data_IF_406067289069
#
_entry.id   IF_406067289069
#
_cell.length_a   1.000
_cell.length_b   1.000
_cell.length_c   1.000
_cell.angle_alpha   90.00
_cell.angle_beta   90.00
_cell.angle_gamma   90.00
#
_symmetry.space_group_name_H-M   'P 1'
#
loop_
_entity.id
_entity.type
_entity.pdbx_description
1 polymer ?
#
# COMPACT_ATOMS: atom_id res chain seq x y z
N UNK A 1 74.38 -83.52 41.00
CA UNK A 1 74.50 -81.85 41.02
C UNK A 1 73.38 -82.17 39.72
N UNK A 2 72.72 -81.05 40.09
CA UNK A 2 71.44 -81.28 39.28
C UNK A 2 71.37 -80.92 37.78
N UNK A 3 70.73 -81.67 36.55
CA UNK A 3 70.28 -82.03 35.34
C UNK A 3 69.67 -80.93 34.76
N UNK A 4 69.91 -80.14 33.96
CA UNK A 4 69.76 -78.61 33.06
C UNK A 4 68.79 -79.82 32.00
N UNK A 5 67.68 -79.93 32.33
CA UNK A 5 66.74 -80.21 31.33
C UNK A 5 66.12 -79.09 29.71
N UNK A 6 66.55 -79.29 28.89
CA UNK A 6 66.73 -78.27 27.42
C UNK A 6 64.85 -79.10 27.45
N UNK A 7 64.25 -77.75 26.99
CA UNK A 7 62.65 -77.95 26.85
C UNK A 7 62.47 -78.36 25.02
N UNK A 8 61.39 -79.13 25.26
CA UNK A 8 61.62 -80.18 23.74
C UNK A 8 60.56 -79.17 22.72
N UNK A 9 60.53 -79.44 21.34
CA UNK A 9 60.67 -78.26 20.42
C UNK A 9 58.99 -78.47 20.62
N UNK A 10 57.97 -79.26 21.10
CA UNK A 10 56.85 -78.51 20.96
C UNK A 10 56.38 -77.39 22.33
N UNK A 11 57.59 -77.32 23.07
CA UNK A 11 57.09 -76.26 24.18
C UNK A 11 57.77 -74.95 23.66
N UNK A 12 58.52 -74.77 22.81
CA UNK A 12 59.41 -74.00 21.84
C UNK A 12 58.35 -73.45 20.99
N UNK A 13 57.60 -74.21 20.18
CA UNK A 13 56.62 -73.62 19.29
C UNK A 13 55.48 -72.51 20.12
N UNK A 14 55.09 -74.12 21.15
CA UNK A 14 53.78 -72.90 21.83
C UNK A 14 54.24 -71.92 22.35
N UNK A 15 55.16 -71.47 22.91
CA UNK A 15 55.71 -70.11 23.89
C UNK A 15 55.54 -69.06 22.80
N UNK A 16 56.14 -69.63 21.29
CA UNK A 16 56.23 -68.61 19.86
C UNK A 16 55.06 -67.93 19.73
N UNK A 17 54.40 -69.14 19.40
CA UNK A 17 52.69 -69.34 19.26
C UNK A 17 51.81 -68.07 19.92
N UNK A 18 52.12 -67.95 21.48
CA UNK A 18 51.45 -67.26 22.36
C UNK A 18 51.96 -65.44 22.84
N UNK A 19 53.21 -65.71 21.78
CA UNK A 19 53.52 -64.09 22.23
C UNK A 19 53.51 -63.57 20.99
N UNK A 20 53.39 -64.29 19.94
CA UNK A 20 52.76 -63.56 18.56
C UNK A 20 51.77 -63.16 18.65
N UNK A 21 50.73 -64.04 19.40
CA UNK A 21 49.20 -63.97 19.83
C UNK A 21 49.07 -62.72 20.58
N UNK A 22 50.24 -62.27 21.33
CA UNK A 22 50.03 -61.57 22.59
C UNK A 22 50.50 -59.96 21.71
N UNK A 23 51.51 -60.21 20.99
CA UNK A 23 51.91 -59.02 20.43
C UNK A 23 51.00 -58.06 19.35
N UNK A 24 50.28 -59.33 18.59
CA UNK A 24 48.93 -58.75 17.62
C UNK A 24 48.43 -58.25 18.25
N UNK A 25 47.71 -58.66 19.42
CA UNK A 25 46.86 -58.32 20.19
C UNK A 25 47.30 -57.28 20.86
N UNK A 26 48.28 -56.59 21.24
CA UNK A 26 48.86 -55.22 21.44
C UNK A 26 49.09 -54.44 20.30
N UNK A 27 49.01 -54.93 18.90
CA UNK A 27 49.21 -54.00 17.89
C UNK A 27 47.55 -53.47 17.66
N UNK A 28 46.88 -54.58 17.50
CA UNK A 28 45.38 -54.42 17.65
C UNK A 28 44.79 -53.33 18.85
N UNK A 29 44.93 -53.16 19.94
CA UNK A 29 44.91 -52.48 21.06
C UNK A 29 45.05 -51.02 20.61
N UNK A 30 46.63 -51.04 19.89
CA UNK A 30 47.02 -49.44 19.79
C UNK A 30 46.35 -49.13 18.78
N UNK A 31 46.19 -49.87 17.14
CA UNK A 31 45.19 -49.47 15.98
C UNK A 31 43.95 -48.92 16.28
N UNK A 32 43.10 -49.66 17.63
CA UNK A 32 41.71 -49.18 18.18
C UNK A 32 41.85 -48.27 18.82
N UNK A 33 43.09 -47.50 19.60
CA UNK A 33 42.92 -46.17 19.97
C UNK A 33 43.66 -45.29 19.21
N UNK A 34 44.30 -45.30 18.60
CA UNK A 34 44.43 -44.32 17.20
C UNK A 34 43.43 -44.32 16.58
N UNK A 35 42.57 -45.12 16.37
CA UNK A 35 41.05 -44.76 15.27
C UNK A 35 39.87 -44.16 16.48
N UNK A 36 39.90 -44.43 17.41
CA UNK A 36 39.43 -43.88 18.52
C UNK A 36 39.93 -41.98 18.30
N UNK A 37 40.80 -41.94 18.62
CA UNK A 37 41.47 -40.24 18.63
C UNK A 37 40.91 -39.89 17.32
N UNK A 38 41.44 -40.26 16.31
CA UNK A 38 41.11 -40.03 15.06
C UNK A 38 39.70 -39.54 14.96
N UNK A 39 38.48 -40.42 15.42
CA UNK A 39 37.14 -40.48 15.84
C UNK A 39 36.62 -39.38 16.07
N UNK A 40 37.73 -38.84 17.25
CA UNK A 40 36.92 -38.35 17.99
C UNK A 40 37.51 -36.65 17.53
N UNK A 41 38.60 -36.97 16.83
CA UNK A 41 39.51 -35.45 16.49
C UNK A 41 38.02 -35.14 14.90
N UNK A 42 37.85 -35.99 14.10
CA UNK A 42 36.78 -35.65 12.94
C UNK A 42 35.72 -35.39 13.23
N UNK A 43 35.15 -35.71 14.35
CA UNK A 43 33.81 -35.13 15.28
C UNK A 43 33.62 -33.74 15.87
N UNK A 44 34.64 -33.27 16.38
CA UNK A 44 35.19 -31.67 16.83
C UNK A 44 35.58 -30.79 15.24
N UNK A 45 35.86 -31.29 14.83
CA UNK A 45 36.10 -30.58 13.69
C UNK A 45 34.50 -30.20 12.72
N UNK A 46 33.86 -31.67 12.65
CA UNK A 46 32.68 -31.27 11.66
C UNK A 46 31.60 -30.59 13.01
N UNK A 47 31.77 -30.53 14.13
CA UNK A 47 31.06 -30.09 15.26
C UNK A 47 30.98 -27.98 15.01
N UNK A 48 32.55 -28.17 14.64
CA UNK A 48 33.31 -26.84 14.62
C UNK A 48 32.54 -25.94 13.24
N UNK A 49 32.78 -27.05 12.19
CA UNK A 49 32.12 -26.56 11.10
C UNK A 49 30.80 -26.37 10.66
N UNK A 50 29.89 -27.19 11.43
CA UNK A 50 28.75 -26.61 11.43
C UNK A 50 27.81 -25.51 12.67
N UNK A 51 29.04 -24.97 13.46
CA UNK A 51 28.78 -23.98 13.95
C UNK A 51 28.94 -22.75 13.41
N UNK A 52 30.44 -22.78 12.84
CA UNK A 52 30.26 -22.10 11.80
C UNK A 52 29.80 -21.52 10.46
N UNK A 53 28.81 -22.25 9.99
CA UNK A 53 28.10 -22.51 9.49
C UNK A 53 26.50 -21.98 9.38
N UNK A 54 26.13 -21.92 10.88
CA UNK A 54 25.16 -21.49 11.67
C UNK A 54 25.49 -20.22 11.84
N UNK A 55 26.46 -19.73 12.22
CA UNK A 55 26.88 -18.21 12.28
C UNK A 55 26.60 -17.30 10.93
N UNK A 56 27.72 -18.22 9.99
CA UNK A 56 27.18 -17.71 8.64
C UNK A 56 26.09 -17.40 7.86
N UNK A 57 25.04 -18.36 8.49
CA UNK A 57 23.64 -18.43 7.97
C UNK A 57 22.96 -17.36 8.64
N UNK A 58 23.23 -16.96 10.09
CA UNK A 58 22.66 -16.12 10.78
C UNK A 58 22.66 -14.51 10.51
N UNK A 59 24.24 -14.25 10.22
CA UNK A 59 24.85 -13.02 9.68
C UNK A 59 24.32 -12.75 7.83
N UNK A 60 24.16 -13.63 7.33
CA UNK A 60 23.72 -13.53 5.45
C UNK A 60 22.17 -13.25 5.97
N UNK A 61 21.23 -14.12 7.04
CA UNK A 61 19.98 -13.74 7.17
C UNK A 61 19.81 -11.97 7.55
N UNK A 62 20.69 -12.08 8.63
CA UNK A 62 20.74 -10.23 8.67
C UNK A 62 20.89 -9.47 7.88
N UNK A 63 21.97 -9.96 7.09
CA UNK A 63 22.42 -8.69 6.08
C UNK A 63 21.12 -9.29 4.87
N UNK A 64 20.37 -9.80 4.87
CA UNK A 64 19.29 -10.17 3.24
C UNK A 64 18.08 -9.17 4.14
N UNK A 65 18.12 -9.16 5.40
CA UNK A 65 17.02 -8.46 5.79
C UNK A 65 17.67 -6.85 6.63
N UNK A 66 18.90 -7.03 5.86
CA UNK A 66 19.42 -5.13 5.56
C UNK A 66 19.38 -5.07 4.30
N UNK A 67 19.18 -6.35 3.45
CA UNK A 67 18.99 -5.18 1.94
C UNK A 67 17.70 -4.58 1.73
N UNK A 68 17.13 -3.38 2.49
CA UNK A 68 16.60 -2.91 1.94
C UNK A 68 16.77 -1.49 0.69
N UNK A 69 16.37 -1.94 -0.74
CA UNK A 69 16.98 -1.22 -1.88
C UNK A 69 17.85 0.18 -1.68
N UNK A 70 19.05 -0.09 -2.78
CA UNK A 70 19.81 0.78 -3.06
C UNK A 70 19.13 2.10 -3.30
N UNK A 71 18.81 3.00 -2.49
CA UNK A 71 18.96 4.23 -3.00
C UNK A 71 20.04 5.12 -2.36
N UNK A 72 21.01 6.02 -2.75
CA UNK A 72 21.50 7.26 -2.70
C UNK A 72 22.70 7.32 -3.94
N UNK A 73 21.97 7.95 -4.94
CA UNK A 73 22.92 8.30 -6.12
C UNK A 73 23.74 9.19 -5.55
N UNK A 74 24.63 8.89 -4.76
CA UNK A 74 26.01 9.49 -4.40
C UNK A 74 26.64 10.71 -5.16
N UNK A 75 26.24 12.01 -6.39
CA UNK A 75 26.13 12.63 -7.15
C UNK A 75 27.79 13.37 -6.05
N UNK A 76 28.24 13.67 -5.19
CA UNK A 76 28.83 13.90 -3.86
C UNK A 76 30.28 13.30 -4.37
N UNK A 77 30.67 12.03 -4.85
CA UNK A 77 31.69 11.73 -5.23
C UNK A 77 32.38 11.69 -6.14
N UNK A 78 31.43 12.51 -7.71
CA UNK A 78 32.18 12.83 -9.03
C UNK A 78 32.53 14.33 -8.99
N UNK A 79 31.61 15.31 -8.37
CA UNK A 79 31.91 16.95 -8.62
C UNK A 79 32.49 17.33 -7.18
N UNK A 80 33.88 17.53 -6.97
CA UNK A 80 34.45 18.19 -5.70
C UNK A 80 33.41 18.95 -5.44
N UNK A 81 33.22 18.74 -3.78
CA UNK A 81 32.37 19.51 -3.19
C UNK A 81 32.41 19.96 -1.95
N UNK A 82 33.39 21.28 -2.71
CA UNK A 82 33.45 22.23 -1.85
C UNK A 82 32.75 23.52 -1.68
N UNK A 83 31.70 23.44 -2.87
CA UNK A 83 30.84 24.89 -3.21
C UNK A 83 29.60 24.25 -2.83
N UNK A 84 29.18 23.17 -2.44
CA UNK A 84 27.69 23.12 -2.76
C UNK A 84 26.94 23.32 -1.05
N UNK A 85 27.20 24.14 -0.18
CA UNK A 85 27.08 23.46 0.64
C UNK A 85 25.81 25.57 0.91
N UNK A 86 26.13 25.76 0.01
CA UNK A 86 25.47 27.75 -0.48
C UNK A 86 24.27 26.82 -1.07
N UNK A 87 23.84 25.79 -1.67
CA UNK A 87 22.68 25.24 -2.75
C UNK A 87 21.95 24.20 -1.25
N UNK A 88 22.05 24.09 -0.19
CA UNK A 88 21.64 23.56 0.80
C UNK A 88 19.84 23.83 0.76
N UNK A 89 19.47 23.16 0.20
CA UNK A 89 17.94 22.79 0.55
C UNK A 89 16.48 23.62 0.25
N UNK A 90 16.39 23.97 -1.82
CA UNK A 90 15.36 23.87 -2.06
C UNK A 90 14.84 22.44 -2.00
N UNK A 91 14.35 22.15 -0.55
CA UNK A 91 13.13 20.58 -1.15
C UNK A 91 12.08 21.57 -1.87
N UNK A 92 11.70 20.70 -2.91
CA UNK A 92 10.26 21.24 -3.40
C UNK A 92 9.24 20.22 -2.48
N UNK A 93 8.46 20.76 -1.78
CA UNK A 93 6.97 19.84 -1.38
C UNK A 93 6.58 19.02 -2.39
N UNK A 94 6.53 17.81 -2.03
CA UNK A 94 5.55 16.53 -2.26
C UNK A 94 4.79 16.57 -2.83
N UNK A 95 4.36 16.34 -3.98
CA UNK A 95 2.88 16.40 -4.80
C UNK A 95 1.78 16.44 -3.92
N UNK A 96 2.38 15.31 -3.24
CA UNK A 96 1.08 14.44 -1.80
C UNK A 96 1.57 15.40 -0.57
N UNK A 97 1.95 16.60 0.28
CA UNK A 97 2.33 16.94 1.09
C UNK A 97 0.97 16.93 1.99
N UNK A 98 0.26 17.31 1.39
CA UNK A 98 -1.32 17.65 1.74
C UNK A 98 -2.24 16.56 1.49
N UNK A 99 -1.81 15.75 1.64
CA UNK A 99 -3.02 14.69 1.32
C UNK A 99 -2.52 13.14 2.04
N UNK A 100 -3.48 12.95 2.95
CA UNK A 100 -3.45 11.52 3.54
C UNK A 100 -3.28 10.48 2.73
N UNK A 101 -1.81 9.79 2.79
CA UNK A 101 -1.53 8.44 1.93
C UNK A 101 -1.38 7.42 2.83
N UNK A 102 -1.78 6.45 1.92
CA UNK A 102 -1.65 4.84 2.52
C UNK A 102 -1.83 4.07 1.64
N UNK A 103 -0.93 2.97 1.36
CA UNK A 103 -1.15 2.32 0.57
C UNK A 103 -1.04 0.60 0.46
N UNK A 104 -2.12 0.81 1.74
CA UNK A 104 -2.40 -0.71 2.40
C UNK A 104 -3.44 -1.07 3.19
N UNK A 105 -4.31 -1.65 3.78
CA UNK A 105 -5.58 -1.40 5.15
C UNK A 105 -4.74 -1.08 6.12
N UNK A 106 -5.27 0.02 7.01
CA UNK A 106 -5.02 0.17 8.31
C UNK A 106 -6.25 -0.51 9.08
N UNK A 107 -5.85 -1.04 9.58
CA UNK A 107 -6.61 -1.98 10.65
C UNK A 107 -6.62 -1.48 12.27
N UNK A 108 -7.65 -1.13 12.90
CA UNK A 108 -7.64 -1.11 14.12
C UNK A 108 -8.56 -2.59 14.99
N UNK A 109 -8.03 -2.94 16.07
CA UNK A 109 -8.95 -4.30 16.51
C UNK A 109 -10.44 -3.16 17.43
N UNK A 110 -10.00 -2.42 17.19
CA UNK A 110 -11.53 -1.42 17.49
C UNK A 110 -12.61 -1.69 16.50
N UNK A 111 -12.33 -1.13 15.50
CA UNK A 111 -13.04 -1.08 14.05
C UNK A 111 -13.46 -2.51 12.88
N UNK A 112 -14.44 -2.73 13.38
CA UNK A 112 -14.81 -4.19 12.30
C UNK A 112 -15.77 -3.55 11.94
N UNK A 113 -15.51 -3.70 10.25
CA UNK A 113 -16.88 -3.38 9.57
C UNK A 113 -17.24 -4.61 9.44
N UNK A 114 -19.22 -4.73 8.92
CA UNK A 114 -20.06 -5.55 9.30
C UNK A 114 -20.18 -7.02 8.49
N UNK A 115 -19.72 -6.32 7.03
CA UNK A 115 -19.78 -7.04 5.85
C UNK A 115 -18.34 -7.28 4.85
N UNK A 116 -17.39 -8.14 4.39
CA UNK A 116 -16.24 -8.09 4.16
C UNK A 116 -16.10 -7.35 3.02
N UNK A 117 -17.21 -6.67 2.30
CA UNK A 117 -17.33 -6.42 0.94
C UNK A 117 -17.38 -4.76 1.26
N UNK A 118 -17.82 -4.20 2.46
CA UNK A 118 -17.86 -2.54 2.73
C UNK A 118 -16.21 -2.28 2.56
N UNK A 119 -16.17 -0.89 1.83
CA UNK A 119 -14.68 -0.18 1.76
C UNK A 119 -15.00 0.94 2.62
N UNK A 120 -13.91 1.28 3.63
CA UNK A 120 -14.03 2.65 4.09
C UNK A 120 -12.74 3.29 4.81
N UNK A 121 -12.37 4.66 4.89
CA UNK A 121 -11.36 5.30 5.23
C UNK A 121 -11.76 6.15 6.16
N UNK A 122 -11.28 6.36 7.55
CA UNK A 122 -11.30 7.36 8.51
C UNK A 122 -9.83 7.97 8.60
N UNK A 123 -9.51 9.09 8.49
CA UNK A 123 -8.37 10.38 8.57
C UNK A 123 -8.67 11.30 9.46
N UNK A 124 -7.44 11.47 9.74
CA UNK A 124 -6.93 12.85 10.57
C UNK A 124 -6.41 13.90 9.47
N UNK A 125 -7.45 14.98 9.19
CA UNK A 125 -6.46 16.24 8.33
C UNK A 125 -5.76 16.59 9.18
N UNK A 126 -5.36 16.92 10.13
CA UNK A 126 -4.48 17.84 10.71
C UNK A 126 -2.88 17.23 10.88
N UNK A 127 -3.81 15.71 10.66
CA UNK A 127 -2.14 14.92 11.07
C UNK A 127 -1.98 14.34 9.25
N UNK A 128 -2.67 14.68 8.47
CA UNK A 128 -2.40 14.17 7.41
C UNK A 128 -2.16 12.65 7.38
N UNK A 129 -3.00 11.85 8.29
CA UNK A 129 -2.66 10.30 8.90
C UNK A 129 -4.17 9.42 8.18
N UNK A 130 -3.96 8.24 7.58
CA UNK A 130 -4.95 7.54 7.62
C UNK A 130 -5.19 6.48 9.13
N UNK A 131 -6.41 6.50 9.76
CA UNK A 131 -6.74 6.46 11.32
C UNK A 131 -7.22 4.49 10.79
N UNK A 132 -8.07 4.46 9.33
CA UNK A 132 -8.94 3.40 9.26
C UNK A 132 -8.63 3.42 7.99
N UNK A 133 -8.27 2.36 7.14
CA UNK A 133 -8.30 1.90 5.75
C UNK A 133 -8.73 0.54 5.47
N UNK A 134 -10.03 0.42 4.33
CA UNK A 134 -10.45 -1.25 4.10
C UNK A 134 -10.45 -1.34 2.89
N UNK A 135 -9.70 -1.62 1.50
CA UNK A 135 -9.64 -1.57 0.17
C UNK A 135 -10.47 -0.68 -0.06
N UNK A 136 -9.32 0.17 0.45
CA UNK A 136 -9.91 1.67 -0.33
C UNK A 136 -9.60 2.19 -1.73
N UNK A 137 -8.88 1.29 -2.47
CA UNK A 137 -8.43 1.50 -3.82
C UNK A 137 -9.67 0.64 -4.60
N UNK A 138 -10.83 -0.18 -4.19
CA UNK A 138 -11.42 -0.46 -5.02
C UNK A 138 -12.33 0.07 -5.48
N UNK A 139 -12.84 -0.09 -6.55
CA UNK A 139 -14.03 0.27 -7.59
C UNK A 139 -15.52 0.14 -6.75
N UNK A 140 -16.23 1.35 -7.33
CA UNK A 140 -17.25 1.05 -6.23
C UNK A 140 -17.79 2.14 -6.77
N UNK A 141 -19.70 1.50 -7.33
CA UNK A 141 -20.55 3.11 -7.83
C UNK A 141 -20.92 4.19 -6.58
N UNK A 142 -20.58 5.10 -7.47
CA UNK A 142 -20.56 6.37 -6.22
C UNK A 142 -22.08 7.18 -5.76
N UNK A 143 -23.21 6.64 -6.41
CA UNK A 143 -24.53 7.05 -6.34
C UNK A 143 -24.29 8.48 -6.62
N UNK A 144 -25.03 9.33 -5.65
CA UNK A 144 -24.87 10.92 -5.46
C UNK A 144 -23.95 11.42 -4.79
N UNK A 145 -23.20 10.53 -4.07
CA UNK A 145 -21.49 10.74 -3.76
C UNK A 145 -20.50 11.44 -5.30
N UNK A 146 -21.26 11.54 -6.40
CA UNK A 146 -20.71 12.03 -7.79
C UNK A 146 -20.93 13.56 -7.48
N UNK A 147 -22.31 14.19 -6.89
CA UNK A 147 -22.61 16.00 -6.66
C UNK A 147 -21.40 16.52 -6.17
N UNK A 148 -20.38 15.83 -5.78
CA UNK A 148 -19.13 16.24 -4.49
C UNK A 148 -18.28 17.25 -5.79
N UNK A 149 -18.25 16.31 -6.96
CA UNK A 149 -17.36 16.64 -8.25
C UNK A 149 -18.22 17.94 -8.71
N UNK A 150 -19.68 17.37 -9.18
CA UNK A 150 -20.39 19.12 -9.68
C UNK A 150 -20.57 19.39 -8.87
N UNK A 151 -20.52 19.71 -7.63
CA UNK A 151 -20.31 20.56 -6.51
C UNK A 151 -18.95 21.52 -6.63
N UNK A 152 -17.84 20.72 -6.48
CA UNK A 152 -15.70 21.64 -7.02
C UNK A 152 -16.09 22.24 -8.57
N UNK A 153 -16.74 21.74 -9.26
CA UNK A 153 -16.68 22.35 -10.96
C UNK A 153 -17.57 23.55 -10.82
N UNK A 154 -18.61 23.26 -10.29
CA UNK A 154 -19.91 24.66 -10.11
C UNK A 154 -18.76 26.04 -9.39
N UNK A 155 -18.21 25.89 -8.31
CA UNK A 155 -17.34 26.25 -7.44
C UNK A 155 -16.19 27.13 -8.55
N UNK A 156 -15.35 26.32 -8.88
CA UNK A 156 -14.42 26.33 -9.56
C UNK A 156 -14.27 27.23 -11.22
N UNK A 157 -15.27 27.00 -12.09
CA UNK A 157 -15.88 27.56 -13.03
C UNK A 157 -17.27 28.33 -13.37
N UNK A 158 -18.15 28.17 -12.35
CA UNK A 158 -19.17 29.03 -12.36
C UNK A 158 -19.53 30.56 -11.49
N UNK A 159 -19.81 31.24 -11.95
CA UNK A 159 -20.54 32.40 -11.41
C UNK A 159 -21.62 32.44 -10.72
N UNK A 160 -21.56 32.18 -9.47
CA UNK A 160 -22.62 31.66 -8.27
C UNK A 160 -23.90 32.56 -8.48
N UNK A 161 -23.65 34.09 -9.11
CA UNK A 161 -24.65 35.19 -9.28
C UNK A 161 -25.39 35.11 -10.53
N UNK A 162 -25.10 34.36 -11.46
CA UNK A 162 -25.23 33.55 -12.37
C UNK A 162 -26.98 33.07 -12.81
N UNK A 163 -27.80 33.81 -13.91
CA UNK A 163 -29.36 33.37 -13.56
C UNK A 163 -29.14 32.57 -14.73
N UNK A 164 -30.23 31.23 -14.65
CA UNK A 164 -30.21 29.85 -15.28
C UNK A 164 -31.41 29.99 -15.66
N UNK A 165 -32.07 29.39 -16.57
CA UNK A 165 -33.34 29.09 -17.14
C UNK A 165 -33.39 27.59 -17.19
N UNK A 166 -33.94 26.98 -16.22
CA UNK A 166 -34.03 25.60 -16.55
C UNK A 166 -34.92 25.08 -18.14
N UNK A 167 -34.62 23.71 -17.98
CA UNK A 167 -35.19 23.30 -19.61
C UNK A 167 -35.78 21.99 -18.99
N UNK A 168 -36.34 21.43 -20.28
CA UNK A 168 -37.11 20.12 -20.37
C UNK A 168 -35.70 19.26 -19.67
N UNK A 169 -35.17 18.88 -20.64
CA UNK A 169 -34.03 18.28 -20.40
C UNK A 169 -33.12 17.94 -19.30
N UNK A 170 -33.16 19.21 -18.11
CA UNK A 170 -32.90 18.89 -17.41
C UNK A 170 -33.74 17.76 -15.92
N UNK A 171 -34.88 16.97 -16.65
CA UNK A 171 -35.34 16.72 -15.53
C UNK A 171 -35.97 15.30 -16.72
N UNK A 172 -34.57 14.76 -18.07
CA UNK A 172 -34.96 13.48 -18.58
C UNK A 172 -34.07 13.03 -17.65
N UNK A 173 -34.62 12.41 -16.60
CA UNK A 173 -34.73 11.36 -15.10
C UNK A 173 -35.69 10.17 -14.97
N UNK A 174 -35.05 9.33 -14.34
CA UNK A 174 -35.39 8.00 -14.13
C UNK A 174 -36.58 8.46 -13.14
N UNK A 175 -37.86 7.79 -13.24
CA UNK A 175 -39.30 7.97 -12.58
C UNK A 175 -38.99 8.17 -10.96
N UNK A 176 -37.96 8.00 -10.06
CA UNK A 176 -37.54 7.84 -8.91
C UNK A 176 -36.37 8.59 -8.29
N UNK A 177 -35.89 9.35 -9.35
CA UNK A 177 -34.51 10.49 -9.18
C UNK A 177 -35.31 11.51 -7.90
N UNK A 178 -34.08 11.64 -7.52
CA UNK A 178 -34.65 12.78 -6.57
C UNK A 178 -33.95 14.11 -6.97
N UNK A 179 -35.38 14.78 -7.30
CA UNK A 179 -35.52 16.13 -7.80
C UNK A 179 -36.16 17.37 -7.11
N UNK A 180 -35.51 18.73 -7.19
CA UNK A 180 -36.22 19.85 -6.62
C UNK A 180 -37.88 19.60 -7.12
N UNK A 181 -38.62 20.52 -6.27
CA UNK A 181 -39.69 20.87 -6.78
C UNK A 181 -39.99 22.15 -8.49
N UNK A 182 -38.89 22.38 -8.65
CA UNK A 182 -38.49 23.49 -9.41
C UNK A 182 -39.06 22.53 -11.25
N UNK A 183 -39.02 23.73 -11.82
CA UNK A 183 -39.84 23.09 -13.67
C UNK A 183 -39.25 23.81 -14.83
N UNK A 184 -39.25 23.24 -15.61
CA UNK A 184 -39.04 24.18 -17.44
C UNK A 184 -39.32 25.30 -16.94
N UNK A 185 -39.23 26.19 -17.75
CA UNK A 185 -39.08 27.58 -17.64
C UNK A 185 -38.77 28.66 -16.42
N UNK A 186 -38.81 27.89 -15.20
CA UNK A 186 -38.13 28.23 -13.32
C UNK A 186 -36.79 29.24 -13.72
N UNK A 187 -36.15 30.41 -13.04
CA UNK A 187 -35.11 30.36 -13.63
C UNK A 187 -34.88 30.93 -11.83
N UNK A 188 -33.32 30.37 -11.73
CA UNK A 188 -32.78 30.17 -10.73
C UNK A 188 -31.67 30.54 -10.88
N UNK A 189 -30.74 30.99 -9.74
CA UNK A 189 -29.22 31.20 -9.90
C UNK A 189 -28.34 29.97 -9.53
N UNK A 190 -26.91 30.13 -10.01
CA UNK A 190 -25.90 28.53 -10.23
C UNK A 190 -25.96 28.80 -8.44
N UNK A 191 -26.06 29.67 -7.23
CA UNK A 191 -26.23 29.66 -5.92
C UNK A 191 -27.30 28.48 -5.45
N UNK A 192 -28.29 28.95 -5.93
CA UNK A 192 -29.54 28.45 -5.73
C UNK A 192 -29.74 26.89 -5.79
N UNK A 193 -29.36 26.64 -7.32
CA UNK A 193 -28.95 25.25 -8.17
C UNK A 193 -27.59 24.46 -6.88
N UNK A 194 -26.44 25.20 -6.62
CA UNK A 194 -25.80 24.37 -6.06
C UNK A 194 -25.76 24.21 -4.39
N UNK A 195 -27.02 25.08 -3.79
CA UNK A 195 -27.39 24.77 -2.57
C UNK A 195 -28.56 23.36 -2.80
N UNK A 196 -29.55 23.30 -3.60
CA UNK A 196 -30.16 22.40 -4.15
C UNK A 196 -29.26 21.25 -3.92
N UNK A 197 -27.73 20.99 -4.89
CA UNK A 197 -27.54 20.04 -5.37
C UNK A 197 -26.84 19.41 -3.79
N UNK A 198 -26.14 20.23 -2.86
CA UNK A 198 -25.26 19.81 -1.70
C UNK A 198 -26.78 19.59 -0.66
N UNK A 199 -27.72 20.52 -0.14
CA UNK A 199 -28.12 19.91 1.23
C UNK A 199 -29.27 19.01 0.30
N UNK A 200 -30.14 18.94 -0.61
CA UNK A 200 -31.26 18.25 -1.33
C UNK A 200 -30.31 16.99 -2.26
N UNK A 201 -29.11 17.15 -2.81
CA UNK A 201 -28.87 15.68 -3.54
C UNK A 201 -30.08 16.36 -5.05
N UNK A 202 -30.11 17.40 -5.13
CA UNK A 202 -31.15 17.62 -6.37
C UNK A 202 -30.60 17.40 -8.01
N UNK A 203 -31.23 16.40 -8.54
CA UNK A 203 -30.18 15.35 -9.61
C UNK A 203 -30.66 16.38 -10.99
N UNK A 204 -31.63 17.25 -11.10
CA UNK A 204 -31.84 18.37 -11.83
C UNK A 204 -31.40 19.28 -11.62
N UNK A 205 -30.53 20.01 -10.09
CA UNK A 205 -30.15 20.77 -10.16
C UNK A 205 -28.48 20.74 -10.65
N UNK A 206 -28.22 19.47 -10.54
CA UNK A 206 -26.94 18.63 -11.30
C UNK A 206 -27.16 18.93 -12.78
N UNK A 207 -28.23 18.29 -13.22
CA UNK A 207 -27.92 18.50 -14.83
C UNK A 207 -28.14 20.20 -15.16
N UNK A 208 -28.50 20.88 -14.46
CA UNK A 208 -28.96 22.48 -14.96
C UNK A 208 -27.43 23.18 -14.76
N UNK A 209 -26.82 22.78 -13.90
CA UNK A 209 -25.43 23.26 -13.40
C UNK A 209 -24.68 22.54 -14.60
N UNK A 210 -24.47 21.24 -14.46
CA UNK A 210 -23.47 20.67 -15.62
C UNK A 210 -23.77 21.28 -17.43
N UNK A 211 -25.07 21.60 -17.57
CA UNK A 211 -25.10 22.37 -18.94
C UNK A 211 -24.98 23.81 -19.21
N UNK A 212 -24.95 24.02 -18.00
CA UNK A 212 -24.47 25.53 -17.90
C UNK A 212 -23.09 25.83 -17.94
N UNK A 213 -21.99 25.19 -17.29
CA UNK A 213 -21.04 24.82 -16.80
C UNK A 213 -20.28 24.80 -18.19
N UNK A 214 -20.66 23.16 -18.73
CA UNK A 214 -20.06 22.73 -19.64
C UNK A 214 -20.58 23.44 -21.15
N UNK A 215 -21.84 23.70 -21.03
CA UNK A 215 -22.44 24.50 -22.42
C UNK A 215 -22.97 22.77 -22.50
N UNK A 216 -23.01 21.69 -22.48
CA UNK A 216 -23.69 20.23 -22.32
C UNK A 216 -23.44 19.59 -21.55
N UNK A 217 -24.50 18.36 -20.89
CA UNK A 217 -24.03 17.36 -20.02
C UNK A 217 -22.54 16.64 -20.75
N UNK A 218 -22.70 16.37 -21.49
CA UNK A 218 -21.23 15.57 -22.50
C UNK A 218 -20.05 16.39 -21.62
N UNK A 219 -20.10 17.45 -22.22
CA UNK A 219 -18.71 18.38 -22.29
C UNK A 219 -18.12 19.12 -20.49
N UNK A 220 -19.59 18.86 -19.79
CA UNK A 220 -19.21 18.63 -18.33
C UNK A 220 -18.89 17.34 -17.41
N UNK A 221 -19.07 16.09 -18.21
CA UNK A 221 -18.48 15.00 -18.00
C UNK A 221 -17.42 14.93 -18.44
N UNK A 222 -16.71 15.54 -19.24
CA UNK A 222 -15.47 15.53 -19.36
C UNK A 222 -14.87 16.62 -18.63
N UNK A 223 -14.97 17.49 -18.37
CA UNK A 223 -14.38 18.50 -17.40
C UNK A 223 -14.16 17.53 -16.11
N UNK A 224 -15.12 16.68 -15.67
CA UNK A 224 -15.41 15.86 -14.55
C UNK A 224 -14.29 15.10 -14.42
N UNK A 225 -14.34 14.19 -15.68
CA UNK A 225 -12.78 13.07 -15.92
C UNK A 225 -11.79 13.88 -15.88
N UNK A 226 -11.64 14.98 -16.44
CA UNK A 226 -10.16 16.04 -16.56
C UNK A 226 -10.04 16.06 -15.31
N UNK A 227 -10.72 16.51 -14.35
CA UNK A 227 -10.51 16.79 -12.68
C UNK A 227 -10.12 15.95 -12.19
N UNK A 228 -10.82 14.59 -12.24
CA UNK A 228 -10.81 13.70 -11.30
C UNK A 228 -8.72 12.98 -11.76
N UNK A 229 -8.67 13.64 -13.37
CA UNK A 229 -7.22 13.44 -13.45
C UNK A 229 -6.08 14.36 -13.24
N UNK A 230 -6.42 15.54 -12.81
CA UNK A 230 -5.69 16.24 -12.08
C UNK A 230 -5.69 15.85 -10.59
N UNK A 231 -6.62 15.59 -10.25
CA UNK A 231 -6.10 15.32 -8.31
C UNK A 231 -5.71 14.16 -8.37
N UNK A 232 -5.61 13.06 -9.23
CA UNK A 232 -4.95 11.63 -8.84
C UNK A 232 -6.20 10.82 -8.88
N UNK A 233 -7.37 10.82 -8.60
CA UNK A 233 -8.27 9.88 -9.20
C UNK A 233 -8.06 9.09 -10.30
N UNK A 234 -7.17 8.30 -9.36
CA UNK A 234 -7.15 7.23 -10.79
C UNK A 234 -8.37 5.66 -11.20
N UNK A 235 -9.16 5.51 -9.77
CA UNK A 235 -9.64 4.71 -9.81
C UNK A 235 -11.45 5.08 -10.18
N UNK A 236 -11.48 6.44 -10.95
CA UNK A 236 -12.70 7.12 -11.23
C UNK A 236 -12.66 6.85 -12.27
N UNK A 237 -13.77 6.93 -12.69
CA UNK A 237 -15.06 7.44 -14.46
C UNK A 237 -16.53 8.35 -14.10
N UNK A 238 -16.18 9.60 -14.29
CA UNK A 238 -17.68 10.08 -14.24
C UNK A 238 -18.52 9.61 -15.81
N UNK A 239 -20.00 9.16 -15.57
CA UNK A 239 -20.73 9.10 -16.67
C UNK A 239 -21.42 10.08 -16.83
N UNK A 240 -22.15 10.86 -15.94
CA UNK A 240 -23.41 11.87 -15.60
C UNK A 240 -22.63 12.65 -14.46
N UNK A 241 -23.40 13.98 -14.23
CA UNK A 241 -23.08 14.95 -13.16
C UNK A 241 -23.98 14.78 -11.75
N UNK A 242 -25.19 13.37 -11.86
CA UNK A 242 -25.57 13.18 -10.74
C UNK A 242 -25.54 11.79 -10.21
N UNK A 243 -25.07 11.00 -10.51
CA UNK A 243 -24.72 10.01 -9.91
C UNK A 243 -25.71 9.00 -10.01
N UNK A 244 -26.65 8.78 -10.96
CA UNK A 244 -27.67 8.04 -11.64
C UNK A 244 -26.64 6.89 -12.18
N UNK A 245 -27.41 5.75 -12.26
CA UNK A 245 -26.53 4.59 -12.71
C UNK A 245 -25.82 4.22 -14.03
N UNK A 246 -24.68 4.49 -14.17
CA UNK A 246 -24.41 4.02 -15.31
C UNK A 246 -23.43 2.60 -15.44
N UNK A 247 -22.87 1.85 -16.61
CA UNK A 247 -21.95 0.74 -15.97
C UNK A 247 -20.37 0.96 -16.16
N UNK A 248 -20.02 2.60 -16.63
CA UNK A 248 -19.04 3.00 -16.44
C UNK A 248 -18.65 4.28 -15.78
N UNK A 249 -19.74 4.24 -14.71
CA UNK A 249 -19.51 5.17 -13.79
C UNK A 249 -18.97 4.76 -12.15
N UNK A 250 -18.11 4.85 -12.01
CA UNK A 250 -17.37 3.91 -10.60
C UNK A 250 -16.27 5.21 -9.89
N UNK A 251 -16.00 4.79 -8.86
CA UNK A 251 -15.17 5.85 -7.96
C UNK A 251 -14.10 4.46 -7.16
N UNK A 252 -13.38 5.14 -5.94
CA UNK A 252 -12.78 4.57 -5.22
C UNK A 252 -12.71 5.57 -3.58
N UNK A 253 -13.19 4.39 -2.68
CA UNK A 253 -13.52 5.75 -1.18
C UNK A 253 -12.28 6.81 -1.28
N UNK A 254 -11.00 6.10 -1.81
CA UNK A 254 -9.79 7.11 -1.90
C UNK A 254 -10.10 8.27 -2.50
N UNK A 255 -10.36 7.84 -3.68
CA UNK A 255 -10.40 9.02 -4.78
C UNK A 255 -12.07 9.73 -4.16
N UNK A 256 -12.90 9.53 -3.79
CA UNK A 256 -13.94 10.50 -2.78
C UNK A 256 -12.98 11.37 -1.77
N UNK A 257 -12.39 11.12 -0.95
CA UNK A 257 -11.24 11.75 -0.21
C UNK A 257 -10.85 12.71 -0.75
N UNK A 258 -9.96 12.28 -2.13
CA UNK A 258 -9.23 13.62 -2.68
C UNK A 258 -9.95 14.52 -3.31
N UNK A 259 -11.49 14.52 -3.47
CA UNK A 259 -12.40 15.35 -4.36
C UNK A 259 -13.03 16.25 -3.18
N UNK A 260 -13.18 15.01 -1.75
CA UNK A 260 -13.74 16.03 -0.72
C UNK A 260 -12.41 17.32 -0.47
N UNK A 261 -11.01 16.48 -0.05
CA UNK A 261 -10.54 17.00 0.04
C UNK A 261 -10.03 18.42 -0.71
N UNK A 262 -10.39 18.74 -1.91
CA UNK A 262 -9.99 19.71 -2.99
C UNK A 262 -11.26 20.65 -2.58
N UNK A 263 -12.75 20.05 -2.76
CA UNK A 263 -13.80 20.79 -2.47
C UNK A 263 -14.05 21.48 -0.83
N UNK A 264 -13.54 20.77 -0.13
CA UNK A 264 -13.08 21.61 1.26
C UNK A 264 -12.80 22.98 1.27
N UNK A 265 -11.69 22.80 1.03
CA UNK A 265 -10.96 24.12 0.61
C UNK A 265 -11.81 25.34 -0.07
N UNK A 266 -13.31 25.40 -0.28
CA UNK A 266 -14.01 26.34 -0.80
C UNK A 266 -15.00 26.54 -0.07
N UNK A 267 -15.24 28.22 1.20
CA UNK A 267 -15.65 27.76 1.76
C UNK A 267 -17.50 27.77 2.21
N UNK A 268 -17.68 28.10 0.66
CA UNK A 268 -19.32 28.07 -0.03
C UNK A 268 -19.79 26.26 0.29
N UNK A 269 -19.07 25.48 0.27
CA UNK A 269 -19.28 24.06 0.28
C UNK A 269 -19.33 23.68 1.77
N UNK A 270 -18.57 24.12 2.38
CA UNK A 270 -18.15 23.80 3.94
C UNK A 270 -19.83 24.29 4.53
N UNK A 271 -20.24 25.83 4.22
CA UNK A 271 -21.42 26.10 4.67
C UNK A 271 -22.36 26.05 4.40
N UNK A 272 -22.47 25.34 3.23
CA UNK A 272 -24.15 24.82 2.76
C UNK A 272 -24.13 23.14 3.27
N UNK A 273 -22.96 22.89 3.68
CA UNK A 273 -22.90 20.84 3.84
C UNK A 273 -23.43 20.91 5.79
N UNK A 274 -23.32 22.54 5.98
CA UNK A 274 -23.63 22.24 8.28
C UNK A 274 -24.90 23.09 7.93
N UNK A 275 -25.65 22.96 7.17
CA UNK A 275 -27.07 23.91 6.88
C UNK A 275 -28.23 22.53 7.46
#
# INVERSE_FOLDING_TARGET
MKGLSMPSSSEKTKRAADEMSASVRRINRRRRKRRRRIRNILIGVLAAVLLAAGVFSTVRQKSANAASLPSAYDLARENGAEDLNSFALMKAEPFASDLVVTDANVNTDRLKLTHDDEQALLFDLDKQEALYANEIYREIYPASITKIMTALLCLENGDLSQTVTMTEADFDLEEDAQVSDLKAGDTVTLDQLFHLLVIYSANDAAMTIARTIGGSVDKFVEMMNTRAQELGMTETHFANPDGLQDENHYTSVYDVYLMMNAVYQHSEYTEASQM
#
